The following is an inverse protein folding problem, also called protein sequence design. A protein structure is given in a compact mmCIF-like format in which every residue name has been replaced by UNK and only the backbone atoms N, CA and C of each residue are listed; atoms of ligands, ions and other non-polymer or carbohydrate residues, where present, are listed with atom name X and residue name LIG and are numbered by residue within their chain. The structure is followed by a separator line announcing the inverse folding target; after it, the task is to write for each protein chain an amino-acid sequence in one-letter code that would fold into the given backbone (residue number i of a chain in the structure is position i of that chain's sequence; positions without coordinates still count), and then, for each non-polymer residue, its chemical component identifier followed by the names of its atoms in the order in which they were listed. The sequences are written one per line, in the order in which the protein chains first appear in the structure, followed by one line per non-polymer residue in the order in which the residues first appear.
data_IF_654109383519
#
_entry.id   IF_654109383519
#
_cell.length_a   1.000
_cell.length_b   1.000
_cell.length_c   1.000
_cell.angle_alpha   90.00
_cell.angle_beta   90.00
_cell.angle_gamma   90.00
#
_symmetry.space_group_name_H-M   'P 1'
#
loop_
_entity.id
_entity.type
_entity.pdbx_description
1 polymer ?
#
# COMPACT_ATOMS: atom_id res chain seq x y z
N UNK A 1 -69.55 -18.70 25.97
CA UNK A 1 -68.70 -17.93 26.04
C UNK A 1 -67.47 -17.72 26.51
N UNK A 2 -66.87 -17.40 25.07
CA UNK A 2 -65.37 -17.09 25.10
C UNK A 2 -64.77 -15.81 26.11
N UNK A 3 -63.49 -15.88 26.44
CA UNK A 3 -63.00 -15.30 26.66
C UNK A 3 -61.86 -14.63 25.41
N UNK A 4 -62.09 -13.60 24.83
CA UNK A 4 -60.49 -12.69 24.05
C UNK A 4 -60.09 -12.24 24.97
N UNK A 5 -58.51 -12.92 25.43
CA UNK A 5 -57.90 -12.78 25.59
C UNK A 5 -56.79 -11.64 24.64
N UNK A 6 -56.54 -10.10 25.38
CA UNK A 6 -55.77 -9.06 24.41
C UNK A 6 -54.51 -9.32 24.50
N UNK A 7 -53.66 -9.52 23.65
CA UNK A 7 -52.10 -9.46 23.38
C UNK A 7 -51.87 -8.09 23.32
N UNK A 8 -51.54 -7.08 24.28
CA UNK A 8 -50.68 -5.86 24.18
C UNK A 8 -49.41 -6.44 23.06
N UNK A 9 -49.41 -6.34 22.18
CA UNK A 9 -47.65 -6.04 21.51
C UNK A 9 -46.74 -4.95 22.55
N UNK A 10 -46.07 -4.98 22.90
CA UNK A 10 -45.00 -3.98 23.50
C UNK A 10 -43.92 -3.96 22.32
N UNK A 11 -44.35 -2.59 21.20
CA UNK A 11 -43.04 -2.51 20.53
C UNK A 11 -42.49 -1.63 21.07
N UNK A 12 -40.90 -2.62 21.48
CA UNK A 12 -39.65 -1.88 21.79
C UNK A 12 -38.98 -0.73 20.43
N UNK A 13 -39.32 0.15 20.37
CA UNK A 13 -38.51 1.09 19.82
C UNK A 13 -37.30 1.23 19.96
N UNK A 14 -36.11 0.58 19.27
CA UNK A 14 -34.94 1.00 19.37
C UNK A 14 -34.56 2.14 18.60
N UNK A 15 -34.36 3.06 19.25
CA UNK A 15 -34.03 4.30 18.69
C UNK A 15 -32.95 4.23 18.47
N UNK A 16 -32.14 3.87 17.21
CA UNK A 16 -31.13 4.00 16.66
C UNK A 16 -30.67 5.65 16.53
N UNK A 17 -29.92 6.26 17.86
CA UNK A 17 -28.59 7.18 17.45
C UNK A 17 -28.12 7.24 16.71
N UNK A 18 -28.46 8.19 15.32
CA UNK A 18 -27.04 8.32 14.33
C UNK A 18 -26.32 9.38 14.60
N UNK A 19 -25.30 9.56 16.19
CA UNK A 19 -24.85 10.45 16.45
C UNK A 19 -23.55 9.54 15.71
N UNK A 20 -23.26 10.79 14.79
CA UNK A 20 -21.70 10.30 14.40
C UNK A 20 -20.66 11.23 15.33
N UNK A 21 -20.16 10.21 16.37
CA UNK A 21 -18.56 11.10 16.42
C UNK A 21 -18.17 11.21 18.23
N UNK A 22 -19.22 10.25 19.55
CA UNK A 22 -18.76 10.10 20.45
C UNK A 22 -18.76 8.76 21.11
N UNK A 23 -17.32 8.05 21.27
CA UNK A 23 -17.55 7.13 22.31
C UNK A 23 -18.30 7.14 23.84
N UNK A 24 -18.63 6.06 23.82
CA UNK A 24 -19.33 5.74 25.50
C UNK A 24 -18.14 6.42 26.44
N UNK A 25 -18.62 7.15 27.54
CA UNK A 25 -17.99 7.18 28.88
C UNK A 25 -16.93 6.01 29.42
N UNK A 26 -16.09 6.46 29.57
CA UNK A 26 -14.73 5.86 29.43
C UNK A 26 -13.93 5.02 28.56
N UNK A 27 -14.28 5.30 27.15
CA UNK A 27 -14.27 4.71 26.04
C UNK A 27 -13.22 6.06 25.03
N UNK A 28 -12.47 5.90 24.20
CA UNK A 28 -11.52 6.53 23.37
C UNK A 28 -11.76 6.00 22.04
N UNK A 29 -11.97 6.91 21.03
CA UNK A 29 -12.07 6.44 19.40
C UNK A 29 -10.48 6.48 19.09
N UNK A 30 -10.64 5.45 18.87
CA UNK A 30 -9.01 4.96 17.76
C UNK A 30 -9.29 4.09 16.65
N UNK A 31 -8.59 5.18 15.78
CA UNK A 31 -8.23 4.78 14.34
C UNK A 31 -6.76 4.13 13.92
N UNK A 32 -7.24 2.68 13.14
CA UNK A 32 -6.26 2.18 12.50
C UNK A 32 -6.19 2.08 11.17
N UNK A 33 -7.23 1.38 10.81
CA UNK A 33 -7.69 1.24 9.14
C UNK A 33 -9.02 1.99 9.22
N UNK A 34 -10.07 1.51 10.23
CA UNK A 34 -11.28 1.61 10.83
C UNK A 34 -11.28 2.64 12.05
N UNK A 35 -11.92 2.87 12.35
CA UNK A 35 -12.04 4.06 13.95
C UNK A 35 -13.48 2.94 14.33
N UNK A 36 -13.07 3.02 15.81
CA UNK A 36 -13.47 1.79 17.07
C UNK A 36 -13.34 2.66 18.13
N UNK A 37 -14.40 2.40 19.69
CA UNK A 37 -14.16 2.65 20.49
C UNK A 37 -13.80 1.70 21.40
N UNK A 38 -12.38 2.31 22.32
CA UNK A 38 -11.59 1.13 22.83
C UNK A 38 -11.36 1.71 24.29
N UNK A 39 -11.81 0.83 24.95
CA UNK A 39 -11.34 1.64 26.71
C UNK A 39 -10.11 1.89 26.86
N UNK A 40 -9.88 2.92 27.76
CA UNK A 40 -8.93 3.68 28.09
C UNK A 40 -9.10 5.17 27.86
N UNK A 41 -8.33 5.77 28.16
CA UNK A 41 -7.65 7.29 28.10
C UNK A 41 -7.24 7.23 26.99
N UNK A 42 -7.44 8.50 26.14
CA UNK A 42 -7.31 8.76 24.94
C UNK A 42 -5.50 8.84 24.41
N UNK A 43 -4.87 9.30 25.82
CA UNK A 43 -3.41 9.18 25.41
C UNK A 43 -2.95 8.30 25.88
N UNK A 44 -3.36 7.27 26.73
CA UNK A 44 -2.75 5.50 26.31
C UNK A 44 -3.23 5.12 25.26
N UNK A 45 -4.03 5.02 24.50
CA UNK A 45 -4.48 4.43 23.31
C UNK A 45 -3.82 4.95 22.33
N UNK A 46 -3.03 6.25 22.26
CA UNK A 46 -2.62 6.92 21.34
C UNK A 46 -1.17 6.33 21.78
N UNK A 47 -0.62 6.08 22.68
CA UNK A 47 0.85 5.77 23.07
C UNK A 47 0.83 4.09 22.84
N UNK A 48 -0.32 3.62 23.01
CA UNK A 48 -0.14 1.99 22.31
C UNK A 48 -0.08 1.98 20.82
N UNK A 49 -1.15 2.64 20.41
CA UNK A 49 -1.31 2.75 18.70
C UNK A 49 0.07 3.11 18.35
N UNK A 50 0.89 4.52 18.52
CA UNK A 50 2.40 5.01 18.09
C UNK A 50 3.32 3.62 18.24
N UNK A 51 3.24 2.89 19.39
CA UNK A 51 4.08 2.08 19.78
C UNK A 51 4.10 0.62 18.34
N UNK A 52 2.86 0.30 18.54
CA UNK A 52 2.59 -0.82 17.70
C UNK A 52 2.90 -0.13 15.97
N UNK A 53 2.84 0.95 15.90
CA UNK A 53 2.97 1.27 14.17
C UNK A 53 4.79 1.65 14.12
N UNK A 54 5.23 1.86 15.25
CA UNK A 54 6.54 1.91 15.51
C UNK A 54 7.05 0.21 14.60
N UNK A 55 6.38 -0.74 16.11
CA UNK A 55 6.89 -1.58 15.37
C UNK A 55 7.00 -2.73 14.29
N UNK A 56 5.37 -1.96 13.46
CA UNK A 56 4.99 -2.54 12.07
C UNK A 56 5.99 -1.93 11.05
N UNK A 57 6.29 -0.66 11.39
CA UNK A 57 7.17 -0.06 10.47
C UNK A 57 9.25 -0.59 10.77
N UNK A 58 9.37 -1.05 11.89
CA UNK A 58 10.83 -1.43 12.03
C UNK A 58 10.63 -3.11 11.52
N UNK A 59 9.65 -3.42 11.47
CA UNK A 59 9.57 -4.99 10.99
C UNK A 59 9.57 -5.09 9.21
N UNK A 60 8.46 -4.21 8.79
CA UNK A 60 8.58 -4.09 7.34
C UNK A 60 9.97 -3.22 6.98
N UNK A 61 10.20 -2.44 7.51
CA UNK A 61 11.86 -1.99 7.16
C UNK A 61 13.24 -3.01 7.17
N UNK A 62 13.13 -3.76 7.89
CA UNK A 62 13.86 -4.63 8.18
C UNK A 62 13.61 -5.66 6.97
N UNK A 63 12.17 -6.25 6.94
CA UNK A 63 11.75 -7.38 5.74
C UNK A 63 12.41 -6.47 4.13
N UNK A 64 12.51 -5.40 4.14
CA UNK A 64 12.74 -4.84 2.48
C UNK A 64 13.72 -4.98 2.44
N UNK A 65 14.39 -4.66 3.63
CA UNK A 65 16.36 -4.64 3.66
C UNK A 65 16.56 -6.07 3.30
N UNK A 66 16.55 -6.58 3.84
CA UNK A 66 16.29 -8.39 3.72
C UNK A 66 16.26 -9.12 2.60
N UNK A 67 14.97 -8.34 2.03
CA UNK A 67 14.67 -8.88 0.92
C UNK A 67 15.36 -8.24 -0.31
N UNK A 68 15.70 -6.90 -0.33
CA UNK A 68 16.51 -6.32 -0.94
C UNK A 68 17.95 -7.12 -1.35
N UNK A 69 18.09 -7.48 0.34
CA UNK A 69 19.74 -7.92 -0.21
C UNK A 69 19.32 -9.60 -0.79
N UNK A 70 18.62 -9.75 -0.43
CA UNK A 70 18.26 -11.25 -0.85
C UNK A 70 18.03 -11.71 -2.67
N UNK A 71 17.56 -10.28 -3.06
CA UNK A 71 17.27 -10.36 -4.38
C UNK A 71 18.74 -9.84 -5.28
N UNK A 72 19.42 -9.41 -5.07
CA UNK A 72 20.49 -8.66 -5.22
C UNK A 72 21.79 -9.66 -5.77
N UNK A 73 21.29 -10.69 -4.81
CA UNK A 73 22.74 -11.99 -4.89
C UNK A 73 22.10 -12.84 -5.78
N UNK A 74 20.35 -12.92 -6.42
CA UNK A 74 19.90 -13.96 -7.55
C UNK A 74 20.23 -13.69 -9.11
N UNK A 75 20.98 -12.62 -9.02
CA UNK A 75 20.94 -11.64 -10.49
C UNK A 75 19.49 -10.99 -10.99
N UNK A 76 19.76 -9.52 -11.12
CA UNK A 76 19.63 -8.30 -11.07
C UNK A 76 19.77 -7.75 -12.37
N UNK A 77 18.61 -7.38 -13.64
CA UNK A 77 18.69 -6.86 -14.97
C UNK A 77 18.73 -5.22 -14.76
N UNK A 78 19.51 -4.31 -15.50
CA UNK A 78 19.04 -3.06 -16.09
C UNK A 78 17.46 -2.80 -16.40
N UNK A 79 16.76 -1.29 -16.26
CA UNK A 79 15.61 -1.73 -16.60
C UNK A 79 15.76 -1.49 -18.82
N UNK A 80 14.75 -2.47 -19.01
CA UNK A 80 15.00 -2.71 -20.86
C UNK A 80 14.81 -1.48 -21.20
N UNK A 81 15.71 -0.69 -22.08
CA UNK A 81 15.54 0.14 -22.81
C UNK A 81 14.20 0.83 -23.46
N UNK A 82 13.52 -0.15 -23.96
CA UNK A 82 12.25 0.93 -24.58
C UNK A 82 11.37 1.08 -23.64
N UNK A 83 11.35 0.33 -22.29
CA UNK A 83 10.84 1.18 -20.79
C UNK A 83 11.56 2.23 -20.64
N UNK A 84 12.83 2.51 -20.41
CA UNK A 84 14.17 3.32 -19.93
C UNK A 84 13.55 4.43 -21.07
N UNK A 85 13.51 4.52 -22.32
CA UNK A 85 13.39 5.33 -23.14
C UNK A 85 11.52 5.95 -22.99
N UNK A 86 10.62 5.08 -22.35
CA UNK A 86 9.57 5.31 -22.35
C UNK A 86 9.21 6.38 -21.30
N UNK A 87 9.84 6.01 -20.47
CA UNK A 87 10.03 6.66 -18.75
C UNK A 87 10.67 7.93 -18.81
N UNK A 88 11.42 8.55 -19.27
CA UNK A 88 13.10 9.66 -18.89
C UNK A 88 12.15 10.35 -19.39
N UNK A 89 10.53 10.96 -19.58
CA UNK A 89 10.36 12.25 -19.66
C UNK A 89 9.50 12.30 -18.16
N UNK A 90 9.09 11.46 -17.75
CA UNK A 90 8.47 11.27 -15.92
C UNK A 90 9.16 11.11 -15.38
N UNK A 91 10.43 10.82 -15.07
CA UNK A 91 11.74 10.66 -13.76
C UNK A 91 13.52 10.98 -14.29
N UNK A 92 13.66 11.25 -13.27
CA UNK A 92 15.07 11.89 -13.30
C UNK A 92 15.87 10.85 -13.41
N UNK A 93 17.22 10.79 -14.47
CA UNK A 93 18.08 10.25 -14.33
C UNK A 93 18.74 9.09 -13.22
N UNK A 94 18.86 10.17 -12.08
CA UNK A 94 19.17 9.16 -10.76
C UNK A 94 17.88 8.03 -10.40
N UNK A 95 16.81 8.22 -10.75
CA UNK A 95 15.91 7.26 -10.52
C UNK A 95 16.38 6.02 -11.31
N UNK A 96 16.40 6.21 -12.80
CA UNK A 96 16.29 5.60 -13.76
C UNK A 96 17.30 4.48 -13.51
N UNK A 97 19.09 5.28 -13.10
CA UNK A 97 20.59 5.02 -13.21
C UNK A 97 20.38 3.56 -12.27
N UNK A 98 19.67 4.52 -11.08
CA UNK A 98 19.50 3.41 -9.91
C UNK A 98 18.93 1.76 -9.82
N UNK A 99 17.62 1.95 -10.40
CA UNK A 99 17.12 0.78 -10.53
C UNK A 99 17.60 -0.19 -11.25
N UNK A 100 17.34 -1.58 -11.04
CA UNK A 100 17.21 -3.26 -11.45
C UNK A 100 16.28 -3.56 -11.05
N UNK A 101 16.03 -4.87 -12.03
CA UNK A 101 14.36 -5.77 -11.83
C UNK A 101 15.31 -7.04 -11.74
N UNK A 102 14.10 -8.07 -11.28
CA UNK A 102 14.21 -9.49 -11.58
C UNK A 102 12.63 -10.07 -11.49
N UNK A 103 12.59 -10.58 -12.21
CA UNK A 103 11.22 -11.83 -12.16
C UNK A 103 11.50 -12.93 -11.33
N UNK A 104 10.54 -12.32 -10.53
CA UNK A 104 10.85 -13.23 -9.16
C UNK A 104 9.59 -14.56 -9.34
N UNK A 105 10.28 -15.50 -8.13
CA UNK A 105 9.26 -17.13 -7.99
C UNK A 105 7.87 -16.21 -6.58
N UNK A 106 6.88 -16.80 -7.23
CA UNK A 106 5.69 -16.46 -6.32
C UNK A 106 6.03 -16.33 -4.90
N UNK A 107 6.80 -16.53 -3.58
CA UNK A 107 7.48 -16.64 -2.59
C UNK A 107 7.12 -15.04 -2.05
N UNK A 108 8.64 -14.97 -2.70
CA UNK A 108 9.31 -13.06 -2.42
C UNK A 108 7.37 -12.12 -2.94
N UNK A 109 6.73 -12.53 -3.47
CA UNK A 109 5.96 -11.39 -3.89
C UNK A 109 4.61 -12.06 -3.40
N UNK A 110 4.36 -13.18 -2.43
CA UNK A 110 3.51 -13.95 -1.62
C UNK A 110 3.69 -13.13 -0.18
N UNK A 111 5.45 -13.09 0.27
CA UNK A 111 5.50 -12.53 1.05
C UNK A 111 5.23 -10.74 1.13
N UNK A 112 5.69 -10.69 -0.17
CA UNK A 112 4.88 -9.14 -0.28
C UNK A 112 3.68 -8.49 -0.07
N UNK A 113 2.53 -10.10 -0.39
CA UNK A 113 0.86 -9.45 -0.68
C UNK A 113 0.62 -9.25 0.54
N UNK A 114 1.40 -10.41 2.06
CA UNK A 114 1.26 -10.24 2.98
C UNK A 114 1.77 -8.55 3.92
N UNK A 115 2.89 -8.59 3.52
CA UNK A 115 3.65 -7.10 4.44
C UNK A 115 2.84 -6.35 3.66
N UNK A 116 2.59 -6.00 2.37
CA UNK A 116 1.76 -4.78 2.06
C UNK A 116 0.22 -4.63 2.30
N UNK A 117 -0.48 -6.06 2.51
CA UNK A 117 -1.67 -5.48 2.47
C UNK A 117 -2.43 -5.41 1.14
N UNK A 118 -1.52 -6.04 0.57
CA UNK A 118 -2.32 -5.98 -0.99
C UNK A 118 -2.13 -7.70 -2.14
N UNK A 119 -3.38 -8.01 -2.21
CA UNK A 119 -3.20 -9.02 -2.78
C UNK A 119 -3.28 -10.07 -4.16
N UNK A 120 -3.23 -8.28 -4.76
CA UNK A 120 -2.85 -8.55 -6.49
C UNK A 120 -1.61 -7.60 -6.75
N UNK A 121 -0.45 -7.63 -5.97
CA UNK A 121 0.92 -7.46 -6.23
C UNK A 121 1.58 -8.40 -7.10
N UNK A 122 1.36 -7.59 -8.74
CA UNK A 122 1.87 -8.28 -10.26
C UNK A 122 3.62 -7.49 -9.70
N UNK A 123 3.86 -6.57 -9.07
CA UNK A 123 5.42 -6.35 -8.67
C UNK A 123 5.40 -5.78 -7.12
N UNK A 124 6.61 -5.45 -7.02
CA UNK A 124 6.72 -5.23 -5.44
C UNK A 124 8.74 -4.12 -5.59
N UNK A 125 8.44 -3.25 -5.26
CA UNK A 125 9.71 -2.48 -4.93
C UNK A 125 10.42 -2.75 -4.01
N UNK A 126 11.83 -3.27 -3.74
CA UNK A 126 12.71 -3.25 -2.70
C UNK A 126 13.62 -2.43 -2.57
N UNK A 127 13.49 -1.34 -2.23
CA UNK A 127 14.33 0.07 -2.15
C UNK A 127 14.49 0.28 -4.20
N UNK A 128 15.55 -0.75 -4.45
CA UNK A 128 16.34 0.11 -5.65
C UNK A 128 15.92 -1.33 -6.47
N UNK A 129 15.39 -2.31 -6.45
CA UNK A 129 15.22 -3.18 -7.07
C UNK A 129 13.67 -3.75 -7.18
N UNK A 130 13.48 -4.10 -8.63
CA UNK A 130 11.96 -4.43 -8.88
C UNK A 130 12.09 -5.85 -8.96
N UNK A 131 10.59 -6.35 -8.09
CA UNK A 131 10.64 -7.94 -8.69
C UNK A 131 9.69 -8.01 -9.51
N UNK A 132 9.36 -8.08 -10.09
CA UNK A 132 7.69 -8.79 -11.38
C UNK A 132 7.80 -10.10 -11.14
N UNK A 133 6.22 -10.45 -11.00
CA UNK A 133 5.66 -11.69 -10.73
C UNK A 133 5.49 -12.11 -12.22
N UNK A 134 5.57 -11.48 -13.13
CA UNK A 134 5.48 -12.01 -14.62
C UNK A 134 6.24 -11.49 -15.45
N UNK A 135 7.60 -12.44 -15.99
CA UNK A 135 8.54 -11.76 -17.39
C UNK A 135 7.38 -10.82 -18.62
N UNK A 136 6.38 -10.79 -18.97
CA UNK A 136 5.99 -10.06 -19.64
C UNK A 136 5.22 -8.50 -19.03
N UNK A 137 5.33 -8.34 -17.75
CA UNK A 137 5.30 -7.13 -17.05
C UNK A 137 6.60 -6.55 -17.16
N UNK A 138 7.39 -7.38 -16.76
CA UNK A 138 8.57 -6.68 -16.50
C UNK A 138 9.01 -6.13 -17.98
N UNK A 139 8.46 -6.91 -19.27
CA UNK A 139 9.14 -6.59 -20.43
C UNK A 139 8.27 -5.84 -21.14
N UNK A 140 7.03 -5.47 -20.85
CA UNK A 140 6.32 -4.79 -21.68
C UNK A 140 5.30 -3.64 -21.04
N UNK A 141 5.31 -3.59 -19.75
CA UNK A 141 3.84 -3.28 -19.33
C UNK A 141 4.45 -1.76 -18.52
N UNK A 142 4.81 -0.77 -19.40
CA UNK A 142 5.42 0.18 -19.06
C UNK A 142 4.58 1.25 -17.52
N UNK A 143 3.19 0.86 -17.55
CA UNK A 143 2.46 1.53 -16.58
C UNK A 143 3.37 1.48 -15.15
N UNK A 144 2.87 0.12 -15.20
CA UNK A 144 3.20 -0.62 -14.29
C UNK A 144 5.15 -0.43 -13.62
N UNK A 145 5.71 -0.32 -14.71
CA UNK A 145 7.07 0.11 -14.61
C UNK A 145 7.11 1.37 -13.78
N UNK A 146 6.34 2.52 -14.72
CA UNK A 146 5.99 4.03 -13.88
C UNK A 146 5.56 3.78 -12.47
N UNK A 147 4.51 2.76 -12.15
CA UNK A 147 4.11 2.71 -10.65
C UNK A 147 5.45 2.33 -9.90
N UNK A 148 5.77 1.16 -9.85
CA UNK A 148 7.27 0.97 -9.54
C UNK A 148 8.91 1.78 -9.34
N UNK A 149 8.40 2.58 -10.35
CA UNK A 149 9.61 3.90 -10.16
C UNK A 149 9.02 5.09 -9.15
N UNK A 150 7.92 4.94 -9.16
CA UNK A 150 7.65 6.06 -8.21
C UNK A 150 7.95 5.65 -6.59
N UNK A 151 7.96 4.24 -6.18
CA UNK A 151 8.24 3.38 -4.66
C UNK A 151 9.98 3.94 -4.83
N UNK A 152 10.65 3.50 -5.84
CA UNK A 152 12.20 4.29 -5.82
C UNK A 152 12.46 5.09 -5.63
N UNK A 153 11.79 6.17 -6.46
CA UNK A 153 12.14 7.82 -6.54
C UNK A 153 11.71 8.13 -4.77
N UNK A 154 10.69 7.22 -4.34
CA UNK A 154 10.06 7.76 -2.79
C UNK A 154 11.03 6.45 -1.63
N UNK A 155 11.55 5.91 -2.13
CA UNK A 155 12.92 5.30 -1.14
C UNK A 155 13.99 6.06 -1.45
N UNK A 156 14.41 6.90 -2.35
CA UNK A 156 15.26 7.91 -2.79
C UNK A 156 15.45 8.98 -1.97
N UNK A 157 13.92 9.48 -1.66
CA UNK A 157 13.81 10.81 -1.00
C UNK A 157 13.70 10.40 0.79
N UNK A 158 12.94 9.32 1.08
CA UNK A 158 12.69 9.11 2.62
C UNK A 158 13.50 8.38 3.21
N UNK A 159 14.44 7.60 2.44
CA UNK A 159 14.85 6.38 3.06
C UNK A 159 14.18 5.20 3.36
N UNK A 160 14.58 4.23 3.53
CA UNK A 160 13.72 2.86 3.97
C UNK A 160 12.87 2.52 5.12
N UNK A 161 13.02 3.29 6.40
CA UNK A 161 12.76 3.52 7.45
C UNK A 161 11.45 4.53 7.32
N UNK A 162 11.63 5.42 7.03
CA UNK A 162 10.51 6.68 6.60
C UNK A 162 9.35 5.85 5.90
N UNK A 163 9.82 5.71 4.82
CA UNK A 163 8.82 4.69 3.92
C UNK A 163 8.30 3.63 4.66
N UNK A 164 9.02 3.21 5.39
CA UNK A 164 8.31 2.13 6.28
C UNK A 164 7.08 2.74 7.80
N UNK A 165 7.48 3.73 7.60
CA UNK A 165 6.88 4.50 8.92
C UNK A 165 5.09 5.30 8.03
N UNK A 166 5.93 5.74 6.89
CA UNK A 166 5.01 6.09 5.93
C UNK A 166 3.48 4.95 5.46
N UNK A 167 4.00 4.17 5.52
CA UNK A 167 3.53 3.22 4.60
C UNK A 167 2.43 2.42 6.03
N UNK A 168 3.03 2.07 6.67
CA UNK A 168 2.44 1.44 8.07
C UNK A 168 1.40 2.09 8.66
N UNK A 169 1.72 3.65 8.48
CA UNK A 169 0.85 4.16 9.04
C UNK A 169 -0.61 4.79 8.30
N UNK A 170 0.17 5.27 7.00
CA UNK A 170 -0.98 5.74 5.50
C UNK A 170 -0.69 4.66 4.52
N UNK A 171 -1.04 3.88 4.18
CA UNK A 171 -0.30 3.24 2.94
C UNK A 171 -0.85 4.32 1.68
N UNK A 172 -2.42 4.28 1.82
CA UNK A 172 -2.86 5.04 0.89
C UNK A 172 -2.44 6.23 0.37
N UNK A 173 -1.81 7.21 1.07
CA UNK A 173 -0.65 8.42 1.00
C UNK A 173 0.03 8.26 0.17
N UNK A 174 1.13 6.80 0.26
CA UNK A 174 2.10 6.00 -0.42
C UNK A 174 1.73 5.85 -2.05
N UNK A 175 1.01 5.06 -2.05
CA UNK A 175 0.59 4.73 -3.10
C UNK A 175 0.03 5.60 -4.16
N UNK A 176 -1.28 6.19 -3.73
CA UNK A 176 -2.30 7.50 -4.36
C UNK A 176 -0.79 8.22 -5.59
N UNK A 177 0.20 8.64 -5.16
CA UNK A 177 1.13 8.98 -6.11
C UNK A 177 1.51 7.84 -7.37
N UNK A 178 1.90 6.68 -6.92
CA UNK A 178 2.03 5.89 -7.52
C UNK A 178 1.27 5.28 -8.89
N UNK A 179 0.05 4.95 -8.41
CA UNK A 179 -1.51 5.05 -9.00
C UNK A 179 -1.30 6.35 -9.92
N UNK A 180 -1.42 7.50 -9.63
CA UNK A 180 -1.47 8.44 -10.40
C UNK A 180 -0.80 8.70 -11.56
N UNK A 181 0.88 8.62 -11.60
CA UNK A 181 1.76 8.44 -12.46
C UNK A 181 1.48 6.97 -13.36
N UNK A 182 1.46 6.08 -13.06
CA UNK A 182 0.73 5.17 -13.82
C UNK A 182 -0.44 5.06 -14.86
N UNK A 183 -1.78 5.65 -14.35
CA UNK A 183 -2.80 5.74 -14.89
C UNK A 183 -2.14 7.04 -15.44
N UNK A 184 -1.16 8.02 -15.76
CA UNK A 184 -1.00 8.95 -16.74
C UNK A 184 -0.65 8.49 -17.86
N UNK A 185 0.76 7.62 -17.40
CA UNK A 185 1.39 6.88 -18.48
C UNK A 185 0.24 6.01 -19.29
N UNK A 186 -0.15 5.18 -18.72
CA UNK A 186 -1.26 4.51 -19.00
C UNK A 186 -2.04 5.12 -20.49
N UNK A 187 -2.99 5.83 -20.04
CA UNK A 187 -3.13 7.39 -20.88
C UNK A 187 -2.21 7.99 -22.33
N UNK A 188 -1.25 8.00 -21.83
CA UNK A 188 -0.23 8.79 -22.83
C UNK A 188 0.27 7.31 -24.07
N UNK A 189 0.57 6.15 -23.29
CA UNK A 189 0.61 5.56 -24.40
C UNK A 189 -0.53 5.05 -25.39
N UNK A 190 -1.92 4.83 -24.90
CA UNK A 190 -3.00 4.84 -25.94
C UNK A 190 -3.69 6.10 -26.80
N UNK A 191 -2.98 7.66 -26.26
CA UNK A 191 -3.13 8.58 -27.20
C UNK A 191 -2.12 8.15 -27.89
N UNK A 192 -0.96 8.19 -28.24
CA UNK A 192 0.39 7.97 -28.96
C UNK A 192 -0.38 6.83 -30.31
N UNK A 193 -0.86 5.49 -29.78
CA UNK A 193 -1.51 4.53 -30.16
C UNK A 193 -2.66 4.46 -31.27
N UNK A 194 -2.94 5.64 -30.53
CA UNK A 194 -4.55 5.77 -31.37
C UNK A 194 -4.07 6.91 -32.61
N UNK A 195 -3.01 7.58 -32.66
CA UNK A 195 -2.17 8.89 -33.84
C UNK A 195 -1.40 8.27 -34.67
N UNK A 196 -1.00 6.96 -34.62
CA UNK A 196 -0.87 6.09 -35.83
C UNK A 196 -1.72 5.31 -36.46
#
# INVERSE_FOLDING_TARGET
MLKRSRLTALLLAVAISTDAGACPAGQSEVCVVTCFCAPGSKEELEALTSSVNQLAASNLQRWLEESRNSASVQGVEGIPLHIRAALESYYDLQVLDAVRYQVGNGVALNAANTMLQNPDVNAVTLLDIIVFRHAEDAQNNVALWAHELKHVQQYQQWGAAQFASNYTRDYRSVEAPAYAIQSQVALALRGSASAR
#
